data_IF_311694593819
#
_entry.id   IF_311694593819
#
_cell.length_a   1.000
_cell.length_b   1.000
_cell.length_c   1.000
_cell.angle_alpha   90.00
_cell.angle_beta   90.00
_cell.angle_gamma   90.00
#
_symmetry.space_group_name_H-M   'P 1'
#
loop_
_entity.id
_entity.type
_entity.pdbx_description
1 polymer ?
#
# COMPACT_ATOMS: atom_id res chain seq x y z
N UNK A 1 -7.16 -5.34 -11.48
CA UNK A 1 -5.89 -4.63 -10.91
C UNK A 1 -5.87 -3.04 -11.35
N UNK A 2 -6.06 -2.38 -10.59
CA UNK A 2 -6.14 -0.62 -11.18
C UNK A 2 -5.32 0.39 -9.93
N UNK A 3 -4.83 1.35 -10.16
CA UNK A 3 -3.83 2.22 -9.29
C UNK A 3 -4.65 1.89 -8.06
N UNK A 4 -5.99 2.61 -7.76
CA UNK A 4 -7.02 2.24 -6.33
C UNK A 4 -6.44 1.41 -5.44
N UNK A 5 -6.18 -0.36 -6.38
CA UNK A 5 -6.27 -1.70 -5.98
C UNK A 5 -5.18 -1.75 -5.56
N UNK A 6 -4.28 -0.82 -5.75
CA UNK A 6 -2.70 -1.00 -5.13
C UNK A 6 -2.64 -0.25 -3.67
N UNK A 7 -3.03 1.16 -4.06
CA UNK A 7 -3.22 1.91 -2.57
C UNK A 7 -3.98 0.93 -1.57
N UNK A 8 -5.13 0.98 -1.77
CA UNK A 8 -6.04 0.19 -0.67
C UNK A 8 -5.03 -1.18 -0.25
N UNK A 9 -4.47 -1.47 -1.22
CA UNK A 9 -3.38 -2.79 -0.48
C UNK A 9 -2.65 -2.29 0.48
N UNK A 10 -1.57 -1.13 0.11
CA UNK A 10 -1.40 -0.52 1.03
C UNK A 10 -1.62 -0.38 2.55
N UNK A 11 -3.10 0.42 2.36
CA UNK A 11 -4.04 0.36 3.65
C UNK A 11 -3.98 -0.91 4.35
N UNK A 12 -4.61 -1.80 3.77
CA UNK A 12 -4.73 -2.95 4.21
C UNK A 12 -3.70 -3.84 4.80
N UNK A 13 -2.70 -3.83 4.13
CA UNK A 13 -0.86 -4.47 4.28
C UNK A 13 -0.59 -3.71 6.08
N UNK A 14 -0.58 -2.09 5.91
CA UNK A 14 -0.65 -1.39 7.04
C UNK A 14 -1.29 -2.07 8.22
N UNK A 15 -2.17 -2.08 8.43
CA UNK A 15 -3.56 -3.05 8.90
C UNK A 15 -3.22 -4.10 10.04
N UNK A 16 -2.78 -5.15 8.69
CA UNK A 16 -1.75 -6.03 8.91
C UNK A 16 -1.24 -6.28 10.21
N UNK A 17 -0.22 -5.50 9.91
CA UNK A 17 1.29 -4.96 10.48
C UNK A 17 0.29 -4.20 11.82
N UNK A 18 -0.52 -3.77 12.11
CA UNK A 18 -1.06 -3.01 13.73
C UNK A 18 -0.36 -1.34 13.17
N UNK A 19 -0.31 -1.00 11.78
CA UNK A 19 0.38 0.74 12.00
C UNK A 19 -1.25 1.19 11.06
N UNK A 20 -0.81 2.46 11.09
CA UNK A 20 -1.32 3.40 10.20
C UNK A 20 -0.49 3.49 8.52
N UNK A 21 -0.81 4.05 7.66
CA UNK A 21 -0.46 4.31 6.34
C UNK A 21 1.05 5.33 6.90
N UNK A 22 0.72 5.82 7.67
CA UNK A 22 2.47 7.05 8.17
C UNK A 22 3.19 5.95 9.27
N UNK A 23 2.37 5.02 9.74
CA UNK A 23 2.87 4.38 10.94
C UNK A 23 3.77 2.90 9.50
N UNK A 24 3.59 2.97 8.61
CA UNK A 24 4.27 1.79 7.95
C UNK A 24 5.58 2.34 7.30
N UNK A 25 5.22 4.09 6.75
CA UNK A 25 5.73 4.36 5.97
C UNK A 25 7.10 5.05 7.05
N UNK A 26 7.03 5.55 8.03
CA UNK A 26 7.91 5.67 9.28
C UNK A 26 9.28 4.18 9.36
N UNK A 27 8.36 3.36 9.84
CA UNK A 27 8.90 2.09 9.86
C UNK A 27 9.31 2.01 9.16
N UNK A 28 9.14 1.98 7.49
CA UNK A 28 10.12 1.76 6.54
C UNK A 28 11.23 2.99 5.81
N UNK A 29 11.86 3.83 6.82
CA UNK A 29 12.45 4.82 6.54
C UNK A 29 12.24 5.78 4.83
N UNK A 30 10.68 5.46 4.95
CA UNK A 30 9.74 6.56 3.96
C UNK A 30 9.64 7.92 4.81
N UNK A 31 9.18 8.74 4.12
CA UNK A 31 8.09 9.81 4.62
C UNK A 31 7.46 9.71 5.01
N UNK A 32 6.84 10.20 6.15
CA UNK A 32 5.38 9.83 6.59
C UNK A 32 4.42 9.86 5.46
N UNK A 33 4.65 11.18 5.18
CA UNK A 33 2.95 11.18 3.96
C UNK A 33 3.18 10.02 2.54
N UNK A 34 4.31 9.50 2.11
CA UNK A 34 4.25 8.82 1.26
C UNK A 34 3.24 7.65 1.00
N UNK A 35 2.15 7.39 1.76
CA UNK A 35 1.15 6.56 1.45
C UNK A 35 -0.14 7.76 1.87
N UNK A 36 0.16 8.59 1.85
CA UNK A 36 -1.43 9.49 2.05
C UNK A 36 -2.33 9.51 0.91
N UNK A 37 -3.60 9.44 0.82
CA UNK A 37 -4.69 9.89 -0.13
C UNK A 37 -3.86 11.26 -0.64
N UNK A 38 -3.75 12.43 -0.37
CA UNK A 38 -2.97 13.45 -1.32
C UNK A 38 -1.68 13.12 -2.23
N UNK A 39 -1.18 11.89 -1.92
CA UNK A 39 -0.23 11.75 -3.30
C UNK A 39 -0.31 10.55 -3.90
N UNK A 40 -1.86 10.21 -3.83
CA UNK A 40 -2.41 9.15 -5.26
C UNK A 40 -2.85 9.51 -6.21
N UNK A 41 -2.59 11.14 -6.50
CA UNK A 41 -3.17 11.54 -7.09
C UNK A 41 -2.34 12.94 -7.57
N UNK A 42 -1.93 13.19 -9.33
CA UNK A 42 -1.10 14.50 -9.45
C UNK A 42 -2.13 15.62 -9.52
N UNK A 43 -1.47 16.45 -9.42
CA UNK A 43 -2.31 18.44 -9.25
C UNK A 43 -2.79 17.80 -10.44
N UNK A 44 -2.89 17.84 -11.89
CA UNK A 44 -3.84 17.69 -12.70
C UNK A 44 -4.72 16.54 -13.04
N UNK A 45 -4.85 15.92 -11.52
CA UNK A 45 -5.91 14.95 -11.10
C UNK A 45 -5.82 13.42 -12.45
N UNK A 46 -4.40 12.71 -12.54
CA UNK A 46 -4.04 11.91 -13.27
C UNK A 46 -3.55 11.10 -11.56
N UNK A 47 -4.36 9.63 -11.70
CA UNK A 47 -3.95 8.40 -11.02
C UNK A 47 -2.30 8.59 -10.84
N UNK A 48 -1.92 8.27 -9.78
CA UNK A 48 -0.53 7.98 -9.50
C UNK A 48 -0.18 6.55 -9.22
N UNK A 49 0.73 5.85 -9.80
CA UNK A 49 1.31 4.10 -9.01
C UNK A 49 2.01 4.20 -7.48
N UNK A 50 1.65 3.55 -6.61
CA UNK A 50 3.14 3.80 -5.52
C UNK A 50 4.06 2.70 -6.67
N UNK A 51 5.25 3.76 -5.69
CA UNK A 51 6.59 3.43 -6.25
C UNK A 51 6.97 2.05 -6.30
N UNK A 52 7.61 0.98 -6.75
CA UNK A 52 8.24 -0.15 -6.70
C UNK A 52 8.83 0.16 -5.83
N UNK A 53 9.68 0.69 -5.39
CA UNK A 53 10.82 1.45 -4.57
C UNK A 53 10.20 1.11 -3.31
N UNK A 54 9.34 2.33 -2.81
CA UNK A 54 8.16 2.18 -1.47
C UNK A 54 7.74 0.60 -1.23
N UNK A 55 7.45 0.35 -2.25
CA UNK A 55 6.60 -1.60 -2.07
C UNK A 55 7.92 -2.24 -1.21
N UNK A 56 8.71 -2.36 -1.97
CA UNK A 56 10.34 -3.03 -1.91
C UNK A 56 10.89 -2.44 -0.47
N UNK A 57 10.43 -1.43 0.10
CA UNK A 57 10.95 -0.93 1.43
C UNK A 57 9.93 -1.65 2.85
N UNK A 58 8.71 -1.02 2.07
CA UNK A 58 7.67 -1.96 3.64
C UNK A 58 7.78 -3.35 4.05
N UNK A 59 8.15 -4.32 2.31
CA UNK A 59 8.09 -5.62 2.37
C UNK A 59 9.24 -5.64 3.19
N UNK A 60 10.85 -5.14 2.98
CA UNK A 60 12.05 -5.50 4.00
C UNK A 60 12.03 -5.14 5.20
N UNK A 61 11.20 -4.03 5.73
CA UNK A 61 10.74 -3.28 7.06
C UNK A 61 9.74 -4.22 8.00
N UNK A 62 8.97 -4.40 7.54
CA UNK A 62 7.68 -5.76 8.15
C UNK A 62 8.42 -7.43 7.90
N UNK A 63 9.12 -7.74 7.36
CA UNK A 63 9.81 -9.46 6.96
C UNK A 63 8.86 -9.79 6.40
N UNK A 64 8.02 -9.10 5.36
CA UNK A 64 7.15 -9.97 4.68
C UNK A 64 7.46 -9.98 3.32
N UNK A 65 6.74 -11.16 2.52
CA UNK A 65 6.86 -11.48 1.21
C UNK A 65 6.29 -10.68 -0.01
N UNK A 66 6.50 -10.85 -0.90
CA UNK A 66 5.66 -9.82 -1.77
C UNK A 66 4.78 -10.64 -2.16
N UNK A 67 4.17 -12.03 -1.86
CA UNK A 67 2.97 -12.67 -1.87
C UNK A 67 2.31 -12.16 -0.42
N UNK A 68 2.56 -12.24 0.46
CA UNK A 68 1.87 -11.26 1.45
C UNK A 68 1.30 -9.97 1.16
N UNK A 69 2.18 -9.11 0.24
CA UNK A 69 1.47 -7.92 -0.10
C UNK A 69 0.24 -7.89 -1.10
N UNK A 70 0.32 -9.16 -2.00
CA UNK A 70 -0.65 -8.88 -3.13
C UNK A 70 -2.04 -9.93 -2.89
N UNK A 71 -1.99 -10.71 -1.60
CA UNK A 71 -2.83 -11.20 -1.06
C UNK A 71 -4.06 -9.46 -0.99
N UNK A 72 -3.84 -8.92 -0.85
CA UNK A 72 -4.53 -7.37 -0.33
C UNK A 72 -4.85 -6.55 -1.87
N UNK A 73 -4.56 -7.01 -2.38
CA UNK A 73 -4.34 -6.57 -3.97
C UNK A 73 -5.54 -6.77 -4.70
N UNK A 74 -6.18 -7.75 -4.41
CA UNK A 74 -7.57 -8.24 -5.36
C UNK A 74 -8.47 -7.81 -4.21
N UNK A 75 -9.76 -7.12 -4.78
CA UNK A 75 -10.79 -7.56 -3.54
C UNK A 75 -11.50 -9.05 -3.42
N UNK A 76 -11.89 -9.32 -1.67
CA UNK A 76 -12.15 -10.83 -1.79
C UNK A 76 -13.12 -11.34 -3.02
N UNK A 77 -12.67 -12.21 -3.38
CA UNK A 77 -14.00 -13.17 -4.83
C UNK A 77 -15.12 -12.66 -4.10
N UNK A 78 -16.38 -12.46 -4.41
CA UNK A 78 -17.60 -12.13 -3.97
C UNK A 78 -18.14 -13.53 -3.50
N UNK A 79 -18.29 -13.54 -2.37
CA UNK A 79 -19.03 -14.92 -1.68
C UNK A 79 -20.17 -15.16 -2.49
N UNK A 80 -20.02 -16.33 -3.79
CA UNK A 80 -20.77 -16.74 -4.46
C UNK A 80 -21.83 -17.69 -3.08
N UNK A 81 -22.74 -16.97 -3.47
CA UNK A 81 -23.87 -17.80 -2.64
C UNK A 81 -24.22 -19.34 -3.45
#
# INVERSE_FOLDING_TARGET
MTHEDVWRAIERFATEHGMSCSGLAKCSGLDPTTFNKSKRWSKEGQPRWPSTNSISKILSSTGAKIQDFTKFIDPPEPVRD
#
